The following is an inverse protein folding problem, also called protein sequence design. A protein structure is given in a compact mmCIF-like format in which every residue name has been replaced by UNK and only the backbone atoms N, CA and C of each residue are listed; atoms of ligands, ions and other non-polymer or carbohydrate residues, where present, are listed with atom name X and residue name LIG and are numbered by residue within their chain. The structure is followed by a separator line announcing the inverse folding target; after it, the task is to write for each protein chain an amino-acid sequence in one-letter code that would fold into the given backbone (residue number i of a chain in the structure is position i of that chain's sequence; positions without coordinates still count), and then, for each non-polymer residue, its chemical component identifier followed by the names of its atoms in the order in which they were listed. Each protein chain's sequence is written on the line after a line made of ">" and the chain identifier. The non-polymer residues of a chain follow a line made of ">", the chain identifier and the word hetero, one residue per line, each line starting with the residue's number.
data_IF_532779649889
#
_entry.id   IF_532779649889
#
_cell.length_a   1.000
_cell.length_b   1.000
_cell.length_c   1.000
_cell.angle_alpha   90.00
_cell.angle_beta   90.00
_cell.angle_gamma   90.00
#
_symmetry.space_group_name_H-M   'P 1'
#
loop_
_entity.id
_entity.type
_entity.pdbx_description
1 polymer ?
#
# COMPACT_ATOMS: atom_id res chain seq x y z
N UNK A 1 2.05 -1.33 0.81
CA UNK A 1 1.50 -2.08 1.89
C UNK A 1 2.08 -2.08 3.16
N UNK A 2 1.77 -1.22 3.91
CA UNK A 2 2.23 -1.29 5.28
C UNK A 2 1.86 -2.35 6.34
N UNK A 3 2.69 -2.62 7.36
CA UNK A 3 2.27 -3.69 8.08
C UNK A 3 1.56 -3.33 9.18
N UNK A 4 1.56 -1.84 9.27
CA UNK A 4 0.48 -1.45 10.58
C UNK A 4 -0.86 -0.82 9.98
N UNK A 5 -0.49 -0.32 8.78
CA UNK A 5 -1.95 0.69 8.38
C UNK A 5 -1.22 1.57 7.64
N UNK A 6 -2.76 2.41 7.52
CA UNK A 6 -2.18 4.00 7.10
C UNK A 6 -2.86 4.91 8.04
N UNK A 7 -3.42 4.96 9.09
CA UNK A 7 -4.29 5.21 9.93
C UNK A 7 -3.75 6.44 10.92
N UNK A 8 -1.89 6.74 10.53
CA UNK A 8 -1.35 8.10 11.15
C UNK A 8 -2.26 9.77 10.53
N UNK A 9 -2.35 10.33 10.87
CA UNK A 9 -2.39 11.72 10.25
C UNK A 9 -1.85 12.05 9.12
N UNK A 10 -0.66 11.67 9.12
CA UNK A 10 0.09 11.93 7.53
C UNK A 10 -0.05 11.34 6.27
N UNK A 11 -0.69 10.18 6.90
CA UNK A 11 -0.87 9.03 6.11
C UNK A 11 -2.15 9.39 5.34
N UNK A 12 -3.14 9.90 6.20
CA UNK A 12 -4.58 10.33 6.16
C UNK A 12 -4.66 11.45 5.07
N UNK A 13 -3.99 12.69 5.37
CA UNK A 13 -3.80 13.78 4.71
C UNK A 13 -3.64 13.28 3.03
N UNK A 14 -2.57 12.29 3.13
CA UNK A 14 -1.94 11.99 1.37
C UNK A 14 -3.25 11.42 0.69
N UNK A 15 -3.76 10.84 1.11
CA UNK A 15 -4.93 9.71 1.19
C UNK A 15 -6.09 10.66 0.48
N UNK A 16 -6.10 11.44 1.57
CA UNK A 16 -7.25 12.79 1.13
C UNK A 16 -7.11 13.80 -0.53
N UNK A 17 -5.55 13.73 -0.35
CA UNK A 17 -5.10 14.89 -1.60
C UNK A 17 -5.28 13.68 -2.80
N UNK A 18 -4.68 12.41 -2.48
CA UNK A 18 -5.20 11.59 -4.10
C UNK A 18 -6.16 11.21 -4.44
N UNK A 19 -7.20 11.37 -3.14
CA UNK A 19 -8.94 11.51 -3.54
C UNK A 19 -9.36 12.71 -4.45
N UNK A 20 -8.66 13.67 -3.71
CA UNK A 20 -9.07 14.66 -4.79
C UNK A 20 -8.59 15.11 -5.95
N UNK A 21 -7.69 14.39 -6.39
CA UNK A 21 -7.32 14.17 -8.01
C UNK A 21 -7.92 12.70 -8.48
N UNK A 22 -9.05 12.60 -8.29
CA UNK A 22 -9.85 11.54 -8.41
C UNK A 22 -9.05 9.95 -9.09
N UNK A 23 -7.79 9.86 -7.66
CA UNK A 23 -7.09 8.83 -7.98
C UNK A 23 -7.81 7.69 -7.02
N UNK A 24 -7.99 6.49 -7.46
CA UNK A 24 -8.36 5.50 -7.02
C UNK A 24 -6.92 4.76 -6.37
N UNK A 25 -7.34 5.18 -4.92
CA UNK A 25 -6.22 4.59 -3.80
C UNK A 25 -6.82 3.41 -2.98
N UNK A 26 -6.00 1.82 -2.97
CA UNK A 26 -6.13 0.87 -1.79
C UNK A 26 -5.08 0.43 -1.33
N UNK A 27 -5.79 0.65 -0.09
CA UNK A 27 -4.83 0.15 1.13
C UNK A 27 -4.92 -1.22 1.46
N UNK A 28 -3.64 -1.87 1.17
CA UNK A 28 -3.78 -3.27 1.68
C UNK A 28 -2.86 -3.45 3.17
N UNK A 29 -2.82 -3.82 3.90
CA UNK A 29 -2.27 -3.61 5.46
C UNK A 29 -1.68 -5.09 5.24
N UNK A 30 -0.21 -5.56 5.48
CA UNK A 30 0.64 -6.65 5.62
C UNK A 30 2.21 -6.71 5.28
N UNK A 31 2.60 -7.81 5.54
CA UNK A 31 4.01 -8.22 5.42
C UNK A 31 4.77 -8.63 4.14
N UNK A 32 5.01 -7.78 3.21
CA UNK A 32 5.81 -8.33 1.87
C UNK A 32 6.94 -9.09 2.21
N UNK A 33 7.29 -9.64 2.70
CA UNK A 33 8.16 -10.83 3.08
C UNK A 33 7.70 -12.36 2.61
N UNK A 34 5.71 -12.04 2.99
CA UNK A 34 5.07 -13.49 3.79
C UNK A 34 4.69 -13.35 2.06
N UNK A 35 4.75 -14.37 1.63
CA UNK A 35 3.67 -14.72 0.00
C UNK A 35 2.37 -14.67 -0.15
N UNK A 36 1.50 -15.20 0.92
CA UNK A 36 0.28 -15.34 1.29
C UNK A 36 -0.06 -13.55 1.00
N UNK A 37 0.39 -12.52 2.05
CA UNK A 37 0.13 -11.19 2.35
C UNK A 37 -0.25 -10.92 0.70
N UNK A 38 1.32 -11.20 -0.09
CA UNK A 38 1.56 -10.56 -1.49
C UNK A 38 0.36 -11.12 -2.31
N UNK A 39 0.21 -12.35 -2.38
CA UNK A 39 -0.74 -13.02 -3.51
C UNK A 39 -2.42 -12.24 -3.24
N UNK A 40 -2.75 -11.57 -2.28
CA UNK A 40 -3.88 -11.29 -1.72
C UNK A 40 -3.86 -9.50 -1.98
N UNK A 41 -2.43 -9.58 -1.93
CA UNK A 41 -2.61 -7.59 -2.72
C UNK A 41 -2.46 -7.56 -3.97
N UNK A 42 -1.78 -8.70 -4.51
CA UNK A 42 -2.03 -8.48 -6.32
C UNK A 42 -3.47 -9.36 -6.23
N UNK A 43 -4.49 -10.20 -5.90
CA UNK A 43 -5.73 -10.47 -5.95
C UNK A 43 -7.13 -9.51 -5.76
N UNK A 44 -6.44 -8.45 -4.72
CA UNK A 44 -7.09 -7.31 -4.55
C UNK A 44 -7.38 -6.21 -5.30
N UNK A 45 -5.82 -5.80 -6.67
CA UNK A 45 -5.92 -5.11 -7.45
C UNK A 45 -7.01 -5.06 -8.38
N UNK A 46 -7.37 -3.51 -8.46
CA UNK A 46 -8.89 -3.04 -8.92
C UNK A 46 -8.55 -2.91 -10.82
N UNK A 47 -7.73 -2.71 -11.01
CA UNK A 47 -6.81 -2.70 -12.29
C UNK A 47 -5.46 -3.52 -12.73
N UNK A 48 -5.14 -3.87 -13.94
CA UNK A 48 -4.05 -4.63 -14.35
C UNK A 48 -2.58 -3.99 -13.42
N UNK A 49 -1.86 -4.75 -13.15
CA UNK A 49 -0.19 -3.78 -12.90
C UNK A 49 0.42 -3.65 -13.87
N UNK A 50 0.65 -2.86 -14.31
CA UNK A 50 1.64 -2.30 -15.22
C UNK A 50 3.29 -2.32 -14.43
N UNK A 51 3.18 -2.23 -13.02
CA UNK A 51 4.76 -2.26 -12.52
C UNK A 51 4.40 -2.04 -10.72
N UNK A 52 5.57 -1.84 -10.22
CA UNK A 52 5.39 -2.55 -8.86
C UNK A 52 6.67 -1.99 -8.05
N UNK A 53 6.40 -0.69 -7.25
CA UNK A 53 7.23 -0.23 -6.48
C UNK A 53 7.94 -0.98 -5.56
N UNK A 54 8.70 -1.31 -5.01
CA UNK A 54 9.41 -1.73 -3.68
C UNK A 54 10.65 -0.25 -3.13
N UNK A 55 9.77 0.18 -1.96
CA UNK A 55 10.19 1.07 -1.17
C UNK A 55 10.21 0.92 0.00
N UNK A 56 9.36 -0.38 0.64
CA UNK A 56 9.91 -0.57 1.94
C UNK A 56 11.36 -0.88 2.19
N UNK A 57 12.16 -0.35 3.79
CA UNK A 57 13.27 -0.87 4.58
C UNK A 57 12.93 -0.77 5.62
N UNK A 58 14.09 -1.85 6.57
CA UNK A 58 13.83 -1.51 7.59
C UNK A 58 15.19 -1.20 8.05
N UNK A 59 15.43 -0.43 9.11
CA UNK A 59 17.32 -0.24 9.57
C UNK A 59 16.85 -0.91 10.69
N UNK A 60 18.16 -1.93 10.78
CA UNK A 60 18.81 -2.68 11.67
C UNK A 60 19.59 -1.65 12.87
N UNK A 61 19.43 -1.88 13.53
CA UNK A 61 19.61 -1.49 15.49
C UNK A 61 21.07 -2.27 15.67
#
# INVERSE_FOLDING_TARGET
>A
MPRSGCDDDISQSVLFQLKALETDVVVIKGDVVKLDDVRVALQRAIKPIAGIVQGVMLLRQ
#
